data_IF_840945337333
#
_entry.id   IF_840945337333
#
_cell.length_a   1.000
_cell.length_b   1.000
_cell.length_c   1.000
_cell.angle_alpha   90.00
_cell.angle_beta   90.00
_cell.angle_gamma   90.00
#
_symmetry.space_group_name_H-M   'P 1'
#
loop_
_entity.id
_entity.type
_entity.pdbx_description
1 polymer ?
#
# COMPACT_ATOMS: atom_id res chain seq x y z
N UNK A 1 -14.77 -0.68 -15.56
CA UNK A 1 -14.15 -0.42 -14.08
C UNK A 1 -13.25 0.51 -14.10
N UNK A 2 -12.01 -0.42 -14.74
CA UNK A 2 -10.78 0.57 -14.12
C UNK A 2 -10.88 1.79 -14.49
N UNK A 3 -11.46 2.65 -15.38
CA UNK A 3 -11.64 4.12 -15.58
C UNK A 3 -12.41 4.86 -15.05
N UNK A 4 -13.59 3.77 -13.92
CA UNK A 4 -14.57 4.37 -13.37
C UNK A 4 -13.78 4.52 -11.66
N UNK A 5 -12.77 3.47 -11.54
CA UNK A 5 -11.81 3.99 -10.27
C UNK A 5 -10.37 4.98 -10.53
N UNK A 6 -9.70 4.75 -11.31
CA UNK A 6 -8.67 5.95 -12.00
C UNK A 6 -9.54 7.52 -11.59
N UNK A 7 -11.22 7.77 -11.87
CA UNK A 7 -11.54 8.94 -11.73
C UNK A 7 -12.22 9.11 -10.43
N UNK A 8 -12.70 8.01 -9.85
CA UNK A 8 -12.79 8.11 -8.17
C UNK A 8 -11.44 9.12 -7.72
N UNK A 9 -10.40 8.60 -7.74
CA UNK A 9 -9.15 8.67 -7.57
C UNK A 9 -8.40 10.17 -7.64
N UNK A 10 -8.57 10.02 -9.05
CA UNK A 10 -8.54 11.36 -9.07
C UNK A 10 -9.21 12.88 -9.32
N UNK A 11 -10.41 12.28 -8.83
CA UNK A 11 -11.41 13.65 -8.52
C UNK A 11 -11.63 13.68 -7.01
N UNK A 12 -11.38 12.56 -6.04
CA UNK A 12 -11.36 12.60 -4.41
C UNK A 12 -10.03 13.50 -4.25
N UNK A 13 -8.69 13.25 -5.16
CA UNK A 13 -7.65 14.31 -4.74
C UNK A 13 -7.83 15.72 -4.84
N UNK A 14 -8.37 15.87 -6.36
CA UNK A 14 -8.94 17.08 -6.60
C UNK A 14 -8.92 17.66 -5.50
N UNK A 15 -10.57 17.27 -5.16
CA UNK A 15 -11.24 17.81 -3.82
C UNK A 15 -10.37 18.10 -2.65
N UNK A 16 -9.99 17.38 -2.16
CA UNK A 16 -8.88 17.68 -1.06
C UNK A 16 -7.73 18.04 -1.37
N UNK A 17 -7.21 18.91 -2.41
CA UNK A 17 -6.08 19.74 -2.79
C UNK A 17 -6.89 21.08 -2.99
N UNK A 18 -7.70 21.23 -3.32
CA UNK A 18 -8.64 22.59 -3.94
C UNK A 18 -9.32 22.75 -2.11
N UNK A 19 -9.80 22.40 -1.91
CA UNK A 19 -10.21 22.14 -0.23
C UNK A 19 -9.28 22.67 0.89
N UNK A 20 -8.33 22.39 0.84
CA UNK A 20 -6.68 22.76 1.29
C UNK A 20 -5.72 23.71 0.99
N UNK A 21 -6.50 24.19 -0.40
CA UNK A 21 -5.67 25.28 -0.97
C UNK A 21 -4.27 24.52 -1.18
N UNK A 22 -3.90 23.81 -0.92
CA UNK A 22 -2.22 22.78 -1.41
C UNK A 22 -2.36 22.77 -2.72
N UNK A 23 -1.15 22.86 -3.17
CA UNK A 23 -0.34 23.05 -4.66
C UNK A 23 0.52 21.72 -4.97
N UNK A 24 1.14 20.98 -4.16
CA UNK A 24 1.95 20.33 -4.70
C UNK A 24 1.96 18.65 -3.94
N UNK A 25 1.78 17.79 -4.42
CA UNK A 25 1.34 16.42 -3.64
C UNK A 25 3.27 15.82 -3.49
N UNK A 26 3.00 15.14 -2.44
CA UNK A 26 4.11 14.77 -1.78
C UNK A 26 4.10 13.23 -2.18
N UNK A 27 4.90 12.11 -2.72
CA UNK A 27 4.79 11.05 -2.78
C UNK A 27 5.95 10.08 -2.68
N UNK A 28 5.83 9.21 -2.07
CA UNK A 28 6.71 8.06 -1.52
C UNK A 28 7.07 7.37 -3.27
N UNK A 29 7.92 7.12 -3.73
CA UNK A 29 8.02 6.04 -5.09
C UNK A 29 9.14 4.86 -4.87
N UNK A 30 8.20 3.46 -4.62
CA UNK A 30 9.44 2.98 -4.54
C UNK A 30 9.83 1.54 -5.94
N UNK A 31 8.76 2.11 -7.12
CA UNK A 31 8.60 1.28 -8.09
C UNK A 31 7.87 -0.45 -7.64
N UNK A 32 7.22 -0.21 -6.71
CA UNK A 32 6.22 -1.04 -6.20
C UNK A 32 4.31 -0.58 -6.36
N UNK A 33 4.09 -1.71 -7.11
CA UNK A 33 2.51 -2.01 -7.14
C UNK A 33 1.46 -0.37 -6.56
N UNK A 34 1.79 -0.24 -5.50
CA UNK A 34 0.29 0.48 -4.95
C UNK A 34 1.16 1.81 -4.74
N UNK A 35 2.67 2.71 -5.24
CA UNK A 35 3.05 3.62 -5.25
C UNK A 35 2.78 4.06 -6.66
N UNK A 36 3.21 3.39 -7.37
CA UNK A 36 2.89 3.55 -8.84
C UNK A 36 1.46 3.63 -8.94
N UNK A 37 0.68 2.87 -8.53
CA UNK A 37 -0.71 3.02 -9.09
C UNK A 37 -1.13 4.95 -7.94
N UNK A 38 -0.78 5.28 -6.72
CA UNK A 38 -0.81 6.40 -6.13
C UNK A 38 -0.41 7.75 -7.23
N UNK A 39 1.28 7.56 -7.68
CA UNK A 39 1.44 8.53 -8.62
C UNK A 39 1.27 8.45 -9.78
N UNK A 40 0.72 7.26 -10.87
CA UNK A 40 -0.34 7.61 -11.63
C UNK A 40 -1.60 8.26 -11.20
N UNK A 41 -2.39 7.54 -10.55
CA UNK A 41 -3.88 8.46 -9.96
C UNK A 41 -3.78 9.80 -9.90
N UNK A 42 -2.57 10.10 -9.05
CA UNK A 42 -2.48 12.09 -8.87
C UNK A 42 -1.69 12.50 -10.08
N UNK A 43 -0.81 12.01 -10.93
CA UNK A 43 -0.74 12.31 -12.53
C UNK A 43 -1.77 12.58 -13.27
N UNK A 44 -3.15 11.95 -13.24
CA UNK A 44 -4.10 11.99 -13.89
C UNK A 44 -4.94 13.36 -13.15
N UNK A 45 -4.87 13.51 -12.00
CA UNK A 45 -5.46 14.57 -11.06
C UNK A 45 -5.29 15.60 -11.58
N UNK A 46 -3.81 15.93 -11.61
CA UNK A 46 -3.21 17.12 -11.94
C UNK A 46 -3.61 17.54 -13.61
N UNK A 47 -3.30 16.44 -14.81
CA UNK A 47 -3.52 16.23 -15.97
C UNK A 47 -5.18 17.08 -15.97
N UNK A 48 -6.17 16.13 -15.59
CA UNK A 48 -7.14 16.84 -15.34
C UNK A 48 -7.59 18.35 -14.98
N UNK A 49 -7.10 18.58 -14.05
CA UNK A 49 -7.09 20.48 -13.36
C UNK A 49 -6.22 20.97 -14.20
N UNK A 50 -5.82 20.81 -15.38
CA UNK A 50 -4.47 21.13 -15.98
C UNK A 50 -3.22 22.01 -14.70
N UNK A 51 -3.19 21.52 -13.96
CA UNK A 51 -1.97 21.86 -12.87
C UNK A 51 -0.85 21.41 -13.28
N UNK A 52 0.82 22.11 -12.89
CA UNK A 52 2.32 21.81 -13.51
C UNK A 52 2.70 20.61 -12.49
N UNK A 53 2.40 19.50 -13.39
CA UNK A 53 2.82 18.23 -13.15
C UNK A 53 4.34 18.11 -12.25
N UNK A 54 4.99 19.21 -12.39
CA UNK A 54 6.44 19.50 -11.65
C UNK A 54 6.08 20.17 -10.05
N UNK A 55 4.54 20.09 -9.88
CA UNK A 55 4.16 19.96 -8.41
C UNK A 55 3.94 18.31 -7.78
N UNK A 56 4.07 17.61 -8.53
CA UNK A 56 4.29 16.46 -7.49
C UNK A 56 5.63 15.99 -7.46
N UNK A 57 5.99 15.78 -6.19
CA UNK A 57 7.13 15.82 -6.08
C UNK A 57 7.47 14.15 -5.41
N UNK A 58 7.84 13.60 -6.49
CA UNK A 58 7.98 11.96 -6.42
C UNK A 58 9.23 11.95 -5.42
N UNK A 59 9.12 10.71 -4.44
CA UNK A 59 10.68 10.72 -3.62
C UNK A 59 11.12 9.29 -3.01
N UNK A 60 12.03 8.97 -4.11
CA UNK A 60 12.87 7.59 -4.24
C UNK A 60 13.36 7.74 -2.80
N UNK A 61 13.37 6.60 -2.09
CA UNK A 61 13.84 6.35 -0.43
C UNK A 61 14.45 5.35 0.00
N UNK A 62 15.96 5.06 -1.33
CA UNK A 62 16.32 3.56 -1.04
C UNK A 62 16.95 3.39 0.26
N UNK A 63 16.91 2.08 0.57
CA UNK A 63 17.43 1.71 2.53
C UNK A 63 18.24 0.30 2.26
N UNK A 64 18.76 -0.67 2.61
CA UNK A 64 19.21 -1.61 2.50
C UNK A 64 18.58 -2.67 1.97
N UNK A 65 17.37 -2.79 1.12
CA UNK A 65 16.77 -3.93 0.88
C UNK A 65 16.39 -3.51 -0.44
N UNK A 66 16.76 -2.05 -1.03
CA UNK A 66 16.58 -1.69 -2.38
C UNK A 66 17.52 -2.14 -3.45
N UNK A 67 16.05 -2.58 -4.52
CA UNK A 67 16.95 -3.20 -5.35
C UNK A 67 17.50 -2.25 -7.08
N UNK A 68 18.14 -2.60 -7.40
CA UNK A 68 18.12 -1.83 -9.00
C UNK A 68 16.87 -1.93 -9.57
N UNK A 69 16.13 -3.10 -10.13
CA UNK A 69 14.92 -2.82 -10.40
C UNK A 69 13.79 -2.19 -10.38
N UNK A 70 13.68 -2.18 -9.04
CA UNK A 70 12.52 -1.01 -8.55
C UNK A 70 12.82 0.28 -8.46
N UNK A 71 14.00 0.26 -8.54
CA UNK A 71 14.61 2.06 -8.16
C UNK A 71 14.54 2.40 -9.07
N UNK A 72 15.12 1.78 -10.78
CA UNK A 72 15.32 2.53 -11.90
C UNK A 72 14.15 2.62 -12.44
N UNK A 73 12.65 1.83 -12.39
CA UNK A 73 11.24 1.70 -12.44
C UNK A 73 11.07 2.73 -12.21
N UNK A 74 10.91 3.12 -11.27
CA UNK A 74 10.27 4.33 -10.07
C UNK A 74 11.01 5.46 -10.69
N UNK A 75 12.30 5.98 -11.10
CA UNK A 75 13.52 7.29 -11.58
C UNK A 75 12.58 6.81 -13.35
N UNK A 76 12.55 6.22 -13.97
CA UNK A 76 12.37 6.66 -15.54
C UNK A 76 10.72 6.66 -15.75
N UNK A 77 9.83 6.28 -14.75
CA UNK A 77 8.31 6.44 -15.19
C UNK A 77 7.97 7.72 -14.34
N UNK A 78 8.90 8.48 -13.33
CA UNK A 78 8.77 9.65 -13.18
C UNK A 78 9.40 10.34 -14.26
N UNK A 79 10.45 10.50 -14.33
CA UNK A 79 11.14 11.15 -16.09
C UNK A 79 9.88 11.40 -17.03
N UNK A 80 9.31 9.88 -17.98
CA UNK A 80 8.26 9.91 -18.27
C UNK A 80 7.16 10.77 -18.38
N UNK A 81 6.79 11.16 -17.29
CA UNK A 81 5.74 11.81 -16.49
C UNK A 81 6.00 13.27 -16.23
N UNK A 82 7.23 13.68 -15.93
CA UNK A 82 7.63 14.91 -16.19
C UNK A 82 7.45 15.49 -14.88
N UNK A 83 7.50 14.42 -13.57
CA UNK A 83 7.00 14.88 -12.36
C UNK A 83 8.77 15.35 -11.89
N UNK A 84 8.56 16.24 -10.25
CA UNK A 84 9.87 16.44 -9.64
C UNK A 84 10.34 15.33 -9.09
N UNK A 85 11.39 14.54 -9.51
CA UNK A 85 11.73 13.53 -8.74
C UNK A 85 13.16 13.89 -7.75
N UNK A 86 12.89 12.88 -6.28
CA UNK A 86 14.17 13.30 -5.56
C UNK A 86 14.39 12.03 -4.96
N UNK A 87 16.05 11.62 -4.86
CA UNK A 87 16.61 10.84 -3.99
C UNK A 87 16.75 10.90 -2.85
N UNK A 88 16.71 10.16 -1.91
CA UNK A 88 16.89 10.28 -0.49
C UNK A 88 16.99 9.18 0.12
N UNK A 89 18.54 8.76 0.37
CA UNK A 89 18.94 7.41 0.92
C UNK A 89 18.34 7.70 2.26
N UNK A 90 18.21 7.04 3.11
CA UNK A 90 17.67 6.41 4.45
C UNK A 90 18.78 6.25 5.29
N UNK A 91 19.40 5.25 4.61
CA UNK A 91 20.33 3.93 5.33
C UNK A 91 20.90 5.51 6.50
N UNK A 92 21.49 6.00 6.57
CA UNK A 92 22.43 7.17 7.88
C UNK A 92 21.12 7.29 8.33
N UNK A 93 20.11 8.00 8.51
CA UNK A 93 18.76 8.27 9.80
C UNK A 93 18.83 6.60 10.18
N UNK A 94 18.50 5.84 9.64
CA UNK A 94 17.98 4.06 10.24
C UNK A 94 19.12 3.64 10.85
N UNK A 95 20.58 4.04 10.76
CA UNK A 95 21.72 3.70 11.26
C UNK A 95 21.81 4.10 12.92
N UNK A 96 21.62 5.63 12.43
CA UNK A 96 21.56 6.72 13.63
C UNK A 96 20.18 6.08 14.84
N UNK A 97 19.33 5.95 14.23
CA UNK A 97 18.23 5.59 14.89
C UNK A 97 18.37 3.98 15.33
N UNK A 98 18.92 3.08 15.03
CA UNK A 98 19.34 1.81 15.35
C UNK A 98 20.13 2.19 16.33
N UNK A 99 21.37 2.96 16.45
CA UNK A 99 22.47 2.95 17.32
C UNK A 99 21.17 3.66 18.59
N UNK A 100 20.60 4.92 18.52
CA UNK A 100 20.09 5.54 19.52
C UNK A 100 18.88 4.31 20.28
N UNK A 101 18.57 3.39 19.75
CA UNK A 101 17.47 2.11 20.83
C UNK A 101 18.45 1.17 21.07
N UNK A 102 19.71 1.32 20.97
CA UNK A 102 20.69 -0.31 20.98
C UNK A 102 20.35 -1.22 19.93
N UNK A 103 19.83 -1.16 19.23
CA UNK A 103 19.40 -1.82 17.93
C UNK A 103 20.76 -2.80 17.44
N UNK A 104 21.00 -4.02 17.09
CA UNK A 104 22.20 -4.11 16.57
C UNK A 104 21.90 -4.45 14.87
N UNK A 105 22.73 -3.58 13.70
CA UNK A 105 22.64 -3.78 12.37
C UNK A 105 22.52 -5.14 11.89
N UNK A 106 22.68 -6.07 12.66
CA UNK A 106 22.35 -7.55 11.59
C UNK A 106 21.46 -8.21 12.57
N UNK A 107 21.00 -7.29 13.39
CA UNK A 107 19.07 -8.19 14.13
C UNK A 107 18.46 -7.70 12.75
N UNK A 108 17.85 -8.40 12.26
CA UNK A 108 16.79 -8.57 11.02
C UNK A 108 15.45 -8.52 11.71
N UNK A 109 15.18 -8.40 12.63
CA UNK A 109 13.64 -8.40 13.29
C UNK A 109 13.01 -7.16 12.71
N UNK A 110 11.22 -7.02 13.49
CA UNK A 110 10.61 -6.35 12.44
C UNK A 110 11.42 -4.81 13.25
N UNK A 111 11.97 -4.75 14.25
CA UNK A 111 12.61 -3.52 14.69
C UNK A 111 13.24 -2.77 13.56
N UNK A 112 13.94 -3.49 12.47
CA UNK A 112 14.98 -3.40 11.40
C UNK A 112 14.06 -2.82 9.97
N UNK A 113 13.45 -3.41 10.36
CA UNK A 113 11.95 -3.17 9.03
C UNK A 113 11.13 -1.98 9.39
N UNK A 114 10.96 -1.55 10.73
CA UNK A 114 10.05 -0.69 11.13
C UNK A 114 10.36 0.81 11.08
N UNK A 115 11.85 1.13 11.46
CA UNK A 115 12.93 2.07 11.99
C UNK A 115 13.11 2.37 10.27
N UNK A 116 13.11 1.83 9.55
CA UNK A 116 12.91 1.90 8.09
C UNK A 116 11.86 2.76 7.09
N UNK A 117 10.84 2.31 8.07
CA UNK A 117 9.44 2.59 7.37
C UNK A 117 9.02 4.12 8.02
N UNK A 118 9.52 4.13 9.46
CA UNK A 118 9.47 5.13 10.09
C UNK A 118 10.23 6.46 9.28
N UNK A 119 11.21 6.13 9.06
CA UNK A 119 12.19 6.95 8.03
C UNK A 119 11.67 7.61 6.61
N UNK A 120 11.16 6.52 6.34
CA UNK A 120 10.75 7.09 4.94
C UNK A 120 9.20 8.39 5.28
N UNK A 121 8.26 7.63 6.02
CA UNK A 121 7.38 8.77 6.54
C UNK A 121 7.62 9.71 6.97
N UNK A 122 8.39 9.90 7.92
CA UNK A 122 9.50 11.34 8.71
C UNK A 122 9.90 12.28 7.54
N UNK A 123 10.25 11.61 6.17
CA UNK A 123 11.26 12.04 5.16
C UNK A 123 10.18 12.53 4.57
N UNK A 124 9.02 12.18 4.30
CA UNK A 124 7.91 12.62 3.29
C UNK A 124 7.06 13.85 3.76
N UNK A 125 6.92 13.98 5.24
CA UNK A 125 6.21 14.86 6.37
C UNK A 125 6.80 16.13 6.42
N UNK A 126 8.11 15.87 6.80
CA UNK A 126 9.11 16.80 7.08
C UNK A 126 9.27 17.79 5.38
N UNK A 127 9.30 17.19 4.07
CA UNK A 127 9.55 17.60 3.01
C UNK A 127 8.16 18.14 2.77
N UNK A 128 7.07 17.36 2.55
CA UNK A 128 5.50 18.23 2.57
C UNK A 128 5.78 19.59 3.86
N UNK A 129 5.75 19.31 4.88
CA UNK A 129 5.87 21.05 5.82
C UNK A 129 6.93 21.63 4.68
N UNK A 130 7.91 21.42 4.19
CA UNK A 130 8.67 22.14 4.00
C UNK A 130 8.35 22.69 2.70
N UNK A 131 7.38 22.06 1.51
CA UNK A 131 7.05 22.40 0.45
C UNK A 131 5.78 23.09 0.21
N UNK A 132 5.41 22.92 1.66
CA UNK A 132 3.63 23.44 1.62
C UNK A 132 2.84 22.48 0.53
N UNK A 133 3.22 20.98 0.81
CA UNK A 133 2.33 19.76 0.07
C UNK A 133 1.57 18.50 0.80
N UNK A 134 1.00 18.21 -0.26
CA UNK A 134 0.29 17.06 0.36
C UNK A 134 0.76 15.89 0.53
N UNK A 135 0.72 14.97 1.59
CA UNK A 135 1.55 13.55 1.66
C UNK A 135 0.37 12.79 0.93
N UNK A 136 0.82 12.20 -0.19
CA UNK A 136 -0.54 11.13 -0.46
C UNK A 136 -0.01 9.49 -0.35
N UNK A 137 -0.96 9.16 0.87
CA UNK A 137 -0.79 7.23 1.12
C UNK A 137 -0.59 6.11 0.20
N UNK A 138 -0.09 5.37 0.15
CA UNK A 138 -0.38 4.55 -1.04
C UNK A 138 -0.67 3.33 -0.59
N UNK A 139 -0.24 3.10 0.80
CA UNK A 139 -1.41 1.50 1.47
C UNK A 139 -3.02 1.36 0.96
N UNK A 140 -3.06 -0.36 0.46
CA UNK A 140 -4.36 0.10 -0.24
C UNK A 140 -5.05 -1.21 0.89
N UNK A 141 -6.15 -1.04 0.38
CA UNK A 141 -7.44 -2.20 1.48
C UNK A 141 -7.05 -3.66 1.73
N UNK A 142 -6.52 -4.10 1.37
CA UNK A 142 -5.66 -5.45 1.49
C UNK A 142 -4.42 -5.62 2.57
N UNK A 143 -3.99 -4.56 2.50
CA UNK A 143 -2.55 -4.42 3.35
C UNK A 143 -3.47 -3.90 4.65
N UNK A 144 -4.42 -2.50 4.58
CA UNK A 144 -5.30 -2.37 5.68
C UNK A 144 -5.66 -2.94 5.85
N UNK A 145 -6.91 -4.41 5.85
CA UNK A 145 -7.11 -5.04 6.07
C UNK A 145 -6.65 -6.12 7.41
N UNK A 146 -5.31 -6.76 6.59
CA UNK A 146 -3.99 -7.57 7.34
C UNK A 146 -3.19 -6.66 8.03
N UNK A 147 -3.46 -5.50 8.79
CA UNK A 147 -2.58 -4.19 9.14
C UNK A 147 -1.07 -4.60 8.81
N UNK A 148 -0.82 -4.90 7.65
CA UNK A 148 0.08 -5.23 6.86
C UNK A 148 0.84 -3.77 6.45
N UNK A 149 1.10 -3.18 7.56
CA UNK A 149 1.88 -1.83 7.34
C UNK A 149 2.66 -1.38 8.63
N UNK A 150 3.46 -0.85 8.84
CA UNK A 150 4.21 -0.38 10.02
C UNK A 150 3.09 1.09 10.95
N UNK A 151 3.00 0.53 12.36
CA UNK A 151 2.21 1.86 12.68
C UNK A 151 2.85 2.47 12.82
N UNK A 152 2.65 4.04 12.72
CA UNK A 152 3.34 5.49 12.71
C UNK A 152 4.39 5.72 11.27
N UNK A 153 4.40 4.72 11.00
CA UNK A 153 4.97 4.45 9.11
C UNK A 153 4.25 4.84 8.14
N UNK A 154 4.23 3.78 7.15
CA UNK A 154 3.59 3.65 5.97
C UNK A 154 2.20 3.88 5.54
N UNK A 155 1.75 3.64 7.05
CA UNK A 155 0.26 3.53 6.75
C UNK A 155 -0.75 5.18 7.12
N UNK A 156 0.30 6.04 7.52
CA UNK A 156 -0.14 7.65 7.63
C UNK A 156 0.45 7.98 6.51
N UNK A 157 -0.36 9.15 5.93
CA UNK A 157 -0.45 10.28 5.20
C UNK A 157 -1.05 11.18 5.56
N UNK A 158 -1.32 12.34 4.74
CA UNK A 158 -2.50 13.38 4.69
C UNK A 158 -3.82 13.06 4.05
N UNK A 159 -3.24 12.00 2.89
CA UNK A 159 -4.75 11.34 2.00
C UNK A 159 -4.32 10.13 1.69
N UNK A 160 -4.80 9.36 2.24
CA UNK A 160 -4.65 7.71 1.50
C UNK A 160 -5.35 7.27 0.36
N UNK A 161 -4.80 7.38 -0.39
CA UNK A 161 -5.56 7.66 -1.78
C UNK A 161 -5.97 6.00 -2.49
N UNK A 162 -5.41 4.85 -1.99
CA UNK A 162 -5.70 3.75 -2.42
C UNK A 162 -6.27 2.87 -1.41
N UNK A 163 -6.36 3.63 -0.29
CA UNK A 163 -7.24 2.57 1.18
C UNK A 163 -8.73 2.29 0.11
N UNK A 164 -9.27 2.56 -0.73
CA UNK A 164 -10.38 1.62 -1.16
C UNK A 164 -10.19 0.68 -2.79
N UNK A 165 -8.69 0.75 -2.43
CA UNK A 165 -8.93 -0.49 -3.77
C UNK A 165 -7.80 -1.67 -3.30
N UNK A 166 -8.26 -2.95 -3.11
CA UNK A 166 -8.01 -4.33 -2.64
C UNK A 166 -6.20 -4.36 -4.02
N UNK A 167 -5.67 -5.39 -3.00
CA UNK A 167 -4.81 -5.37 -3.72
C UNK A 167 -4.52 -6.34 -5.24
N UNK A 168 -5.35 -6.99 -5.32
CA UNK A 168 -5.51 -8.07 -6.66
C UNK A 168 -6.62 -6.91 -7.52
N UNK A 169 -6.86 -6.12 -7.40
CA UNK A 169 -7.42 -4.85 -8.30
C UNK A 169 -6.27 -3.74 -9.04
N UNK A 170 -5.27 -3.84 -7.74
CA UNK A 170 -4.25 -2.89 -8.21
C UNK A 170 -3.66 -2.84 -9.66
N UNK A 171 -3.19 -4.24 -9.91
CA UNK A 171 -2.64 -4.96 -11.09
C UNK A 171 -3.70 -4.00 -12.49
N UNK A 172 -4.68 -4.09 -12.22
CA UNK A 172 -5.76 -4.13 -13.41
C UNK A 172 -6.14 -2.44 -13.51
N UNK A 173 -5.62 -1.82 -12.76
CA UNK A 173 -6.02 -0.75 -12.76
C UNK A 173 -4.62 -0.10 -13.09
N UNK A 174 -3.70 -0.54 -12.83
CA UNK A 174 -2.08 0.21 -13.40
C UNK A 174 -2.22 -0.48 -14.90
N UNK A 175 -2.31 -1.69 -15.43
CA UNK A 175 -2.58 -2.41 -16.44
C UNK A 175 -3.65 -1.02 -17.45
N UNK A 176 -4.73 -0.67 -17.16
CA UNK A 176 -5.28 0.63 -18.27
C UNK A 176 -4.67 1.76 -18.17
N UNK A 177 -3.80 2.23 -17.66
CA UNK A 177 -2.85 3.20 -17.70
C UNK A 177 -1.70 2.78 -19.31
N UNK A 178 -1.80 1.67 -19.91
CA UNK A 178 -1.16 1.30 -21.08
C UNK A 178 -1.74 2.06 -21.98
N UNK A 179 -2.42 2.13 -22.43
CA UNK A 179 -2.76 3.77 -23.16
C UNK A 179 -1.92 4.44 -23.40
N UNK A 180 -1.31 5.19 -22.57
CA UNK A 180 -0.15 5.86 -22.53
C UNK A 180 1.39 4.78 -23.00
N UNK A 181 1.57 5.04 -24.43
CA UNK A 181 2.69 4.23 -25.08
C UNK A 181 3.93 4.36 -24.55
N UNK A 182 3.90 5.41 -23.82
CA UNK A 182 5.62 5.96 -23.21
C UNK A 182 5.40 5.09 -22.38
N UNK A 183 4.70 4.59 -21.52
CA UNK A 183 5.18 4.09 -19.97
C UNK A 183 4.74 2.70 -20.48
N UNK A 184 4.09 1.95 -21.19
CA UNK A 184 3.76 0.53 -21.36
C UNK A 184 4.67 -0.31 -20.55
N UNK A 185 5.95 -0.21 -21.54
CA UNK A 185 7.11 -1.13 -21.09
C UNK A 185 7.47 -1.32 -19.30
N UNK A 186 7.32 0.05 -18.69
CA UNK A 186 7.64 0.11 -17.51
C UNK A 186 7.17 -0.09 -16.61
N UNK A 187 5.27 -0.13 -16.92
CA UNK A 187 4.25 -0.60 -16.71
C UNK A 187 4.31 -2.38 -16.67
N UNK A 188 4.46 -2.81 -17.74
CA UNK A 188 5.06 -4.13 -17.56
C UNK A 188 5.73 -5.10 -16.68
N UNK A 189 7.15 -4.20 -16.82
CA UNK A 189 7.98 -4.35 -15.14
C UNK A 189 7.82 -4.39 -14.04
N UNK A 190 6.96 -3.31 -13.88
CA UNK A 190 6.50 -3.05 -12.61
C UNK A 190 5.58 -4.68 -12.62
N UNK A 191 4.44 -4.78 -13.15
CA UNK A 191 3.73 -5.62 -12.66
C UNK A 191 3.83 -7.27 -12.98
N UNK A 192 5.01 -7.56 -13.53
CA UNK A 192 6.14 -8.33 -13.49
C UNK A 192 7.29 -8.68 -12.11
N UNK A 193 7.15 -7.69 -11.62
CA UNK A 193 8.01 -7.71 -10.19
C UNK A 193 7.26 -7.95 -8.82
N UNK A 194 7.95 -9.77 -8.34
CA UNK A 194 7.36 -9.75 -7.26
C UNK A 194 7.36 -9.12 -6.16
N UNK A 195 5.32 -8.78 -5.33
CA UNK A 195 5.46 -7.93 -3.84
C UNK A 195 6.34 -8.20 -3.30
N UNK A 196 7.02 -7.18 -2.58
CA UNK A 196 7.80 -7.31 -2.10
C UNK A 196 8.31 -6.21 -1.01
N UNK A 197 8.12 -5.97 0.15
CA UNK A 197 8.56 -5.23 1.03
C UNK A 197 9.89 -4.32 0.88
N UNK A 198 11.01 -5.03 0.20
CA UNK A 198 12.31 -4.52 0.25
C UNK A 198 13.14 -3.65 1.03
N UNK A 199 12.95 -4.49 2.35
CA UNK A 199 13.79 -3.98 3.55
C UNK A 199 14.82 -4.41 4.24
N UNK A 200 14.81 -5.85 4.10
CA UNK A 200 16.20 -6.89 4.26
C UNK A 200 17.22 -6.49 3.06
N UNK A 201 18.33 -7.03 3.36
CA UNK A 201 19.28 -6.47 2.62
C UNK A 201 19.66 -8.04 1.85
N UNK A 202 19.59 -7.99 0.46
CA UNK A 202 19.93 -8.84 -0.69
C UNK A 202 20.92 -9.53 -1.24
N UNK A 203 20.97 -10.76 -1.57
CA UNK A 203 22.11 -11.11 -2.71
C UNK A 203 21.84 -10.88 -3.81
N UNK A 204 22.81 -10.20 -4.73
CA UNK A 204 22.61 -9.68 -5.73
C UNK A 204 21.46 -9.32 -6.81
N UNK A 205 20.87 -8.74 -6.49
CA UNK A 205 19.72 -7.87 -6.93
C UNK A 205 18.41 -8.68 -6.73
N UNK A 206 18.53 -9.88 -6.10
CA UNK A 206 16.78 -10.44 -5.76
C UNK A 206 16.48 -10.57 -4.77
N UNK A 207 15.15 -10.37 -5.50
CA UNK A 207 14.27 -9.98 -3.89
C UNK A 207 14.64 -11.34 -3.07
N UNK A 208 14.70 -11.43 -1.93
CA UNK A 208 14.69 -12.15 -0.78
C UNK A 208 13.36 -12.17 -0.09
N UNK A 209 12.16 -11.50 -0.22
CA UNK A 209 11.23 -11.80 0.59
C UNK A 209 10.01 -11.38 -0.31
N UNK A 210 9.43 -12.34 -0.23
CA UNK A 210 8.19 -12.69 -0.84
C UNK A 210 6.71 -12.39 -0.11
N UNK A 211 6.39 -11.09 -0.13
CA UNK A 211 5.00 -10.72 1.00
C UNK A 211 3.76 -12.17 1.15
N UNK A 212 3.68 -12.17 -0.03
CA UNK A 212 2.60 -13.82 -0.35
C UNK A 212 3.40 -15.02 0.40
N UNK A 213 4.57 -15.23 0.74
CA UNK A 213 4.80 -16.42 1.50
C UNK A 213 4.55 -16.44 2.70
N UNK A 214 4.95 -14.90 3.41
CA UNK A 214 4.70 -14.95 4.86
C UNK A 214 3.40 -14.70 5.24
N UNK A 215 2.23 -14.07 4.44
CA UNK A 215 0.89 -13.53 4.51
C UNK A 215 -0.10 -14.26 4.07
N UNK A 216 0.52 -14.90 3.07
CA UNK A 216 -0.56 -15.61 2.11
C UNK A 216 -0.94 -15.09 0.76
N UNK A 217 -1.71 -15.58 0.20
CA UNK A 217 -1.89 -15.03 -1.08
C UNK A 217 -3.15 -13.97 -1.20
N UNK A 218 -3.37 -13.19 -1.95
CA UNK A 218 -3.79 -11.57 -1.52
C UNK A 218 -5.48 -12.11 -2.51
N UNK A 219 -5.16 -12.76 -3.57
CA UNK A 219 -6.47 -13.26 -4.06
C UNK A 219 -7.65 -14.15 -2.79
N UNK A 220 -6.69 -14.52 -1.75
CA UNK A 220 -8.20 -15.28 -0.73
C UNK A 220 -8.18 -14.22 0.42
N UNK A 221 -7.37 -13.44 0.76
CA UNK A 221 -7.68 -12.34 1.70
C UNK A 221 -8.75 -11.47 1.04
N UNK A 222 -8.70 -11.19 0.12
CA UNK A 222 -9.75 -10.00 -0.87
C UNK A 222 -10.99 -11.04 -0.48
N UNK A 223 -11.33 -12.20 -0.70
CA UNK A 223 -12.42 -12.57 -1.15
C UNK A 223 -12.94 -13.08 0.27
N UNK A 224 -12.13 -12.89 1.02
CA UNK A 224 -12.43 -13.69 2.69
C UNK A 224 -13.06 -11.99 3.13
N UNK A 225 -12.32 -10.79 3.05
CA UNK A 225 -12.64 -9.53 3.12
C UNK A 225 -13.78 -9.35 2.69
N UNK A 226 -14.12 -9.57 1.23
CA UNK A 226 -15.02 -9.36 0.24
C UNK A 226 -16.36 -9.94 1.05
N UNK A 227 -15.85 -11.10 1.44
CA UNK A 227 -17.48 -11.82 1.43
C UNK A 227 -17.84 -11.82 3.47
N UNK A 228 -16.66 -11.13 4.09
CA UNK A 228 -17.15 -10.75 5.98
C UNK A 228 -17.49 -9.25 5.45
N UNK A 229 -17.21 -8.50 4.78
CA UNK A 229 -17.46 -7.24 4.95
C UNK A 229 -19.00 -6.93 4.24
N UNK A 230 -18.89 -7.52 3.43
CA UNK A 230 -20.46 -7.52 2.25
C UNK A 230 -21.76 -7.89 2.83
N UNK A 231 -21.23 -9.63 3.22
CA UNK A 231 -22.36 -10.45 3.66
C UNK A 231 -22.96 -10.57 4.95
N UNK A 232 -21.25 -10.30 6.10
CA UNK A 232 -21.73 -10.65 7.60
C UNK A 232 -21.10 -12.37 7.63
N UNK A 233 -20.79 -12.97 6.21
CA UNK A 233 -20.27 -14.57 5.97
C UNK A 233 -19.67 -14.85 7.66
N UNK A 234 -20.02 -15.75 8.07
CA UNK A 234 -19.30 -16.65 9.23
C UNK A 234 -18.24 -17.11 8.62
N UNK A 235 -17.24 -17.56 9.32
CA UNK A 235 -15.63 -18.18 8.89
C UNK A 235 -16.28 -19.70 8.02
N UNK A 236 -16.95 -20.25 8.65
CA UNK A 236 -17.39 -21.97 7.88
C UNK A 236 -18.02 -21.63 6.01
N UNK A 237 -18.89 -20.33 5.99
CA UNK A 237 -19.20 -20.43 4.65
C UNK A 237 -17.88 -19.37 4.22
N UNK A 238 -17.64 -18.74 5.09
CA UNK A 238 -16.56 -18.59 3.65
C UNK A 238 -15.36 -19.59 3.55
N UNK A 239 -14.86 -20.20 4.39
CA UNK A 239 -14.67 -21.54 3.42
C UNK A 239 -15.16 -22.20 2.62
N UNK A 240 -16.28 -22.71 2.92
CA UNK A 240 -17.06 -23.37 2.12
C UNK A 240 -17.29 -22.72 0.49
N UNK A 241 -17.32 -21.40 0.69
CA UNK A 241 -17.30 -20.76 -0.64
C UNK A 241 -16.09 -20.33 -1.46
N UNK A 242 -15.23 -20.45 -0.58
CA UNK A 242 -13.94 -20.35 -1.53
C UNK A 242 -12.96 -21.60 -1.55
N UNK A 243 -13.49 -22.67 -1.09
CA UNK A 243 -13.14 -24.49 -1.63
C UNK A 243 -14.29 -24.69 -2.56
N UNK A 244 -15.22 -23.86 -3.43
CA UNK A 244 -15.57 -24.17 -4.56
C UNK A 244 -15.65 -23.18 -5.26
N UNK A 245 -14.50 -21.73 -5.09
CA UNK A 245 -14.34 -20.74 -6.09
C UNK A 245 -13.23 -20.69 -6.55
N UNK A 246 -11.94 -21.85 -5.55
CA UNK A 246 -10.69 -21.86 -5.77
C UNK A 246 -9.81 -23.50 -6.32
N UNK A 247 -10.06 -23.70 -7.26
CA UNK A 247 -9.42 -25.21 -7.73
C UNK A 247 -7.84 -25.15 -7.11
N UNK A 248 -6.94 -24.16 -7.10
CA UNK A 248 -5.89 -23.82 -6.86
C UNK A 248 -5.02 -24.44 -5.50
N UNK A 249 -6.05 -24.02 -4.66
CA UNK A 249 -5.82 -23.96 -2.89
C UNK A 249 -6.74 -25.57 -2.59
N UNK A 250 -6.05 -26.16 -2.10
CA UNK A 250 -6.71 -27.17 -1.09
C UNK A 250 -7.52 -26.80 -0.28
N UNK A 251 -8.58 -27.58 0.78
CA UNK A 251 -9.18 -27.02 2.02
C UNK A 251 -8.30 -26.59 3.03
N UNK A 252 -7.08 -27.39 3.05
CA UNK A 252 -6.33 -27.12 4.17
C UNK A 252 -5.45 -25.63 4.27
N UNK A 253 -5.57 -25.62 3.12
CA UNK A 253 -4.41 -24.30 2.57
C UNK A 253 -5.34 -22.87 2.81
N UNK A 254 -6.49 -23.25 2.60
CA UNK A 254 -7.61 -21.94 2.08
C UNK A 254 -7.47 -22.03 3.90
N UNK A 255 -8.53 -23.06 4.72
CA UNK A 255 -8.59 -22.82 6.34
C UNK A 255 -7.29 -22.09 7.00
N UNK A 256 -6.01 -22.43 6.66
CA UNK A 256 -4.85 -21.78 7.25
C UNK A 256 -5.20 -20.66 6.69
N UNK A 257 -5.08 -20.03 5.79
CA UNK A 257 -4.61 -18.21 5.44
C UNK A 257 -6.07 -17.80 5.84
N UNK A 258 -7.51 -18.08 6.23
CA UNK A 258 -8.64 -17.94 6.69
C UNK A 258 -8.34 -17.64 8.14
N UNK A 259 -8.09 -18.99 8.59
CA UNK A 259 -7.21 -18.31 10.33
C UNK A 259 -6.44 -17.30 10.47
N UNK A 260 -5.54 -17.41 9.60
CA UNK A 260 -4.95 -16.33 9.52
C UNK A 260 -5.29 -14.64 9.24
N UNK A 261 -6.08 -14.33 7.87
CA UNK A 261 -6.49 -13.80 7.99
C UNK A 261 -7.85 -12.98 8.66
N UNK A 262 -8.52 -13.99 10.00
CA UNK A 262 -9.50 -13.33 11.24
C UNK A 262 -8.44 -13.13 11.80
N UNK A 263 -7.39 -13.84 12.17
CA UNK A 263 -6.51 -13.26 13.64
C UNK A 263 -6.04 -11.61 13.40
N UNK A 264 -5.31 -11.50 11.99
CA UNK A 264 -5.16 -10.26 11.71
C UNK A 264 -6.15 -9.06 11.81
N UNK A 265 -6.82 -9.60 10.98
CA UNK A 265 -8.41 -8.71 10.85
C UNK A 265 -8.74 -8.16 12.09
N UNK A 266 -8.92 -9.61 13.05
CA UNK A 266 -9.54 -8.63 14.65
C UNK A 266 -8.18 -7.68 15.10
N UNK A 267 -7.00 -8.25 15.17
CA UNK A 267 -6.11 -7.87 16.40
C UNK A 267 -5.33 -6.47 15.68
N UNK A 268 -5.45 -6.40 14.26
CA UNK A 268 -4.56 -5.44 13.95
C UNK A 268 -5.79 -3.53 13.72
N UNK A 269 -6.90 -4.38 14.43
CA UNK A 269 -7.86 -2.55 13.91
C UNK A 269 -7.22 -1.33 14.73
N UNK A 270 -7.06 -1.80 15.54
CA UNK A 270 -6.18 -0.24 16.09
C UNK A 270 -5.24 0.41 14.79
N UNK A 271 -4.64 -0.24 14.21
CA UNK A 271 -4.13 0.74 12.88
C UNK A 271 -5.03 0.84 12.37
N UNK A 272 -6.69 0.71 12.07
CA UNK A 272 -7.80 1.04 11.20
C UNK A 272 -7.98 2.47 12.00
N UNK A 273 -7.86 2.58 13.00
CA UNK A 273 -8.99 3.21 14.23
C UNK A 273 -8.48 4.83 13.57
N UNK A 274 -7.05 4.88 13.05
CA UNK A 274 -6.60 6.22 13.19
C UNK A 274 -6.01 6.59 11.99
N UNK A 275 -6.55 5.53 10.69
CA UNK A 275 -6.36 5.46 9.30
C UNK A 275 -6.71 7.24 9.30
N UNK A 276 -5.76 7.39 7.41
CA UNK A 276 -6.03 8.62 7.33
C UNK A 276 -7.36 9.03 6.20
N UNK A 277 -7.63 9.72 5.90
CA UNK A 277 -9.32 10.23 4.91
C UNK A 277 -8.40 9.30 3.74
N UNK A 278 -9.38 8.36 3.00
CA UNK A 278 -9.28 8.46 1.64
C UNK A 278 -10.37 7.86 0.70
N UNK A 279 -10.84 7.67 -0.42
CA UNK A 279 -12.15 7.67 -0.81
C UNK A 279 -12.43 6.12 -0.98
N UNK A 280 -13.46 5.70 -0.84
CA UNK A 280 -14.28 4.47 -1.01
C UNK A 280 -14.46 4.38 -2.58
N UNK A 281 -13.95 3.47 -3.10
CA UNK A 281 -13.93 2.71 -4.60
C UNK A 281 -14.89 2.02 -4.71
N UNK A 282 -14.70 0.56 -4.32
CA UNK A 282 -15.60 -0.53 -4.29
C UNK A 282 -16.94 -0.45 -3.37
N UNK A 283 -17.63 -2.03 -2.99
CA UNK A 283 -18.75 -1.67 -2.34
C UNK A 283 -18.64 -1.84 -0.63
N UNK A 284 -17.08 -2.28 -0.25
CA UNK A 284 -16.46 -2.01 0.87
C UNK A 284 -15.38 -0.90 1.28
N UNK A 285 -15.32 -0.51 2.81
CA UNK A 285 -14.56 0.17 2.70
C UNK A 285 -13.97 -0.04 4.19
N UNK A 286 -12.90 -0.21 4.89
CA UNK A 286 -12.36 -0.05 6.19
C UNK A 286 -12.40 1.27 6.58
N UNK A 287 -12.46 2.13 6.70
CA UNK A 287 -12.71 3.55 7.32
C UNK A 287 -13.75 3.35 8.41
N UNK A 288 -13.44 3.96 9.72
CA UNK A 288 -13.85 3.41 10.89
C UNK A 288 -15.10 4.60 10.80
N UNK A 289 -14.67 5.91 9.99
CA UNK A 289 -15.85 6.76 9.93
C UNK A 289 -17.03 6.55 9.04
N UNK A 290 -17.10 5.32 8.53
CA UNK A 290 -18.18 5.01 7.62
C UNK A 290 -18.48 3.18 7.55
N UNK A 291 -18.10 2.91 6.58
CA UNK A 291 -18.33 1.29 6.71
C UNK A 291 -18.08 0.56 7.62
N UNK A 292 -17.04 0.20 8.56
CA UNK A 292 -16.40 -0.73 9.39
C UNK A 292 -16.30 0.06 10.87
N UNK A 293 -16.71 -0.39 11.61
CA UNK A 293 -16.78 0.14 12.94
C UNK A 293 -16.82 -1.07 13.83
N UNK A 294 -15.70 -1.31 14.27
CA UNK A 294 -15.11 -2.61 15.11
C UNK A 294 -14.00 -2.26 16.58
N UNK A 295 -14.39 -2.67 17.65
CA UNK A 295 -13.59 -2.14 18.69
C UNK A 295 -12.11 -2.69 18.58
N UNK A 296 -11.07 -1.93 18.62
CA UNK A 296 -9.48 -2.23 18.74
C UNK A 296 -9.57 -3.43 19.81
N UNK A 297 -9.81 -3.76 20.84
CA UNK A 297 -9.75 -4.58 21.92
C UNK A 297 -11.05 -5.88 21.03
N UNK A 298 -11.73 -5.89 19.94
CA UNK A 298 -12.67 -7.10 19.64
C UNK A 298 -12.30 -8.30 19.86
N UNK A 299 -12.60 -9.67 20.71
CA UNK A 299 -12.57 -10.99 21.11
C UNK A 299 -12.26 -11.71 19.64
N UNK A 300 -11.32 -12.14 18.82
CA UNK A 300 -11.49 -13.17 17.44
C UNK A 300 -12.15 -14.66 18.12
N UNK A 301 -11.68 -14.63 19.28
CA UNK A 301 -11.73 -16.46 19.71
C UNK A 301 -13.10 -17.21 18.81
N UNK A 302 -14.12 -16.73 19.47
CA UNK A 302 -15.66 -17.05 18.88
C UNK A 302 -14.96 -17.08 17.31
N UNK A 303 -14.61 -16.29 16.16
CA UNK A 303 -14.68 -16.27 15.09
C UNK A 303 -13.31 -17.74 14.76
N UNK A 304 -12.39 -17.82 15.57
CA UNK A 304 -11.78 -19.23 15.36
C UNK A 304 -11.95 -20.46 15.80
N UNK A 305 -12.53 -20.11 17.05
CA UNK A 305 -13.45 -21.61 17.51
C UNK A 305 -14.61 -22.16 16.16
N UNK A 306 -15.35 -21.16 15.48
CA UNK A 306 -15.83 -21.49 14.23
C UNK A 306 -15.23 -21.62 12.61
N UNK A 307 -14.07 -22.00 13.30
CA UNK A 307 -13.51 -22.64 12.10
C UNK A 307 -13.26 -24.23 11.79
#
# INVERSE_FOLDING_TARGET
>A
RCHEIINIQAHALIKRMTHTNIKKAIIGISGGLDSTLALLSTHKAFELMSWNHEHIIAITMPGFGTTSRTKNNAIELCEVLGVTLREVDISKLALTEFEAIGHEVEDYSVTYENVQARARTSILMNTANREGGLVIGTGDLSEIALGWSTYNGDHMSMYALNSGIPKTLIQYVIESFKDNSKITHIIDDILATPISPELLPHDKDNIVQETESIIGPYELHDFFLYHLLKYGASPKKILFLANHAFEKYNEEEIRKWLKKFIWRFFTQQFKRSCMPDGPKVGSISLSPRADWKMPSDADVKIWLEAL
#
